data_IF_693904429927
#
_entry.id   IF_693904429927
#
_cell.length_a   1.000
_cell.length_b   1.000
_cell.length_c   1.000
_cell.angle_alpha   90.00
_cell.angle_beta   90.00
_cell.angle_gamma   90.00
#
_symmetry.space_group_name_H-M   'P 1'
#
loop_
_entity.id
_entity.type
_entity.pdbx_description
1 polymer ?
#
# COMPACT_ATOMS: atom_id res chain seq x y z
N UNK A 1 12.66 8.62 8.17
CA UNK A 1 12.63 7.01 8.70
C UNK A 1 11.18 7.13 7.26
N UNK A 2 10.31 7.78 7.82
CA UNK A 2 8.93 8.30 6.80
C UNK A 2 9.01 7.83 5.33
N UNK A 3 10.13 8.87 5.08
CA UNK A 3 10.37 8.75 2.93
C UNK A 3 10.89 7.47 2.70
N UNK A 4 11.11 6.52 3.44
CA UNK A 4 11.56 5.34 3.00
C UNK A 4 11.26 4.06 2.69
N UNK A 5 9.85 4.40 3.62
CA UNK A 5 8.19 3.48 3.64
C UNK A 5 7.35 4.24 2.48
N UNK A 6 7.59 5.27 2.31
CA UNK A 6 6.85 5.86 1.28
C UNK A 6 7.27 5.65 0.03
N UNK A 7 8.38 5.24 -0.28
CA UNK A 7 9.20 4.97 -1.67
C UNK A 7 8.97 3.53 -2.02
N UNK A 8 8.93 2.83 -0.79
CA UNK A 8 8.39 1.37 -0.88
C UNK A 8 6.97 1.26 -1.63
N UNK A 9 5.87 1.87 -0.76
CA UNK A 9 4.51 2.25 -1.18
C UNK A 9 4.59 2.29 -2.38
N UNK A 10 5.41 3.20 -2.98
CA UNK A 10 4.90 4.02 -4.50
C UNK A 10 5.85 3.76 -5.65
N UNK A 11 6.96 2.55 -4.72
CA UNK A 11 7.54 1.46 -6.14
C UNK A 11 6.64 -0.26 -6.27
N UNK A 12 5.85 -0.57 -5.58
CA UNK A 12 5.09 -0.94 -5.44
C UNK A 12 3.83 -1.05 -6.19
N UNK A 13 3.14 0.47 -5.75
CA UNK A 13 2.13 0.98 -6.77
C UNK A 13 2.14 1.17 -8.11
N UNK A 14 3.36 1.63 -8.62
CA UNK A 14 3.81 1.55 -9.66
C UNK A 14 4.29 0.37 -10.54
N UNK A 15 4.32 -0.66 -9.60
CA UNK A 15 4.70 -1.59 -10.40
C UNK A 15 3.62 -2.91 -10.64
N UNK A 16 2.28 -2.41 -10.01
CA UNK A 16 0.73 -2.94 -9.84
C UNK A 16 0.12 -2.74 -10.78
N UNK A 17 0.09 -0.99 -11.04
CA UNK A 17 -0.18 -0.26 -12.52
C UNK A 17 0.45 -0.60 -13.45
N UNK A 18 1.59 -0.77 -13.82
CA UNK A 18 2.32 -0.77 -14.54
C UNK A 18 2.04 -2.38 -15.06
N UNK A 19 1.55 -3.75 -14.47
CA UNK A 19 1.36 -4.60 -14.53
C UNK A 19 -0.17 -4.48 -15.16
N UNK A 20 -0.87 -3.67 -14.79
CA UNK A 20 -2.74 -3.77 -14.67
C UNK A 20 -3.09 -3.16 -16.57
N UNK A 21 -2.29 -1.86 -16.33
CA UNK A 21 -2.73 -1.09 -17.69
C UNK A 21 -1.38 -0.52 -18.48
N UNK A 22 -1.09 -0.20 -19.51
CA UNK A 22 -0.37 0.20 -20.72
C UNK A 22 0.18 1.53 -20.07
N UNK A 23 1.60 2.21 -20.16
CA UNK A 23 1.96 3.49 -19.35
C UNK A 23 1.39 4.62 -20.29
N UNK A 24 0.76 4.44 -21.27
CA UNK A 24 0.98 5.37 -22.59
C UNK A 24 -0.64 5.70 -22.62
N UNK A 25 -1.76 5.42 -21.66
CA UNK A 25 -2.72 5.48 -21.74
C UNK A 25 -3.19 6.68 -20.93
N UNK A 26 -3.97 7.57 -21.10
CA UNK A 26 -4.15 8.60 -20.19
C UNK A 26 -4.77 8.59 -18.96
N UNK A 27 -6.12 7.21 -18.84
CA UNK A 27 -6.04 6.60 -17.24
C UNK A 27 -4.63 6.03 -16.51
N UNK A 28 -3.29 6.00 -17.16
CA UNK A 28 -2.12 4.97 -16.17
C UNK A 28 -2.11 6.12 -15.01
N UNK A 29 -2.52 7.36 -15.05
CA UNK A 29 -2.03 8.14 -13.68
C UNK A 29 -3.15 8.12 -12.48
N UNK A 30 -4.42 8.09 -13.19
CA UNK A 30 -5.52 7.71 -12.36
C UNK A 30 -5.36 6.16 -11.70
N UNK A 31 -5.19 5.68 -12.32
CA UNK A 31 -5.13 3.91 -12.11
C UNK A 31 -4.09 4.01 -10.72
N UNK A 32 -2.86 4.54 -10.43
CA UNK A 32 -1.31 4.46 -10.20
C UNK A 32 -2.46 5.13 -8.68
N UNK A 33 -2.98 6.63 -9.24
CA UNK A 33 -3.56 7.20 -8.05
C UNK A 33 -4.51 6.83 -6.76
N UNK A 34 -5.61 5.75 -7.41
CA UNK A 34 -6.06 4.52 -6.91
C UNK A 34 -5.82 3.54 -6.04
N UNK A 35 -4.26 3.04 -7.06
CA UNK A 35 -3.42 2.38 -5.65
C UNK A 35 -2.90 2.65 -5.19
N UNK A 36 -2.38 3.92 -4.85
CA UNK A 36 -1.81 4.39 -3.78
C UNK A 36 -2.70 4.93 -2.98
N UNK A 37 -3.42 4.90 -3.28
CA UNK A 37 -4.92 5.30 -2.22
C UNK A 37 -5.57 3.73 -1.31
N UNK A 38 -5.33 2.99 -2.28
CA UNK A 38 -5.44 1.61 -1.42
C UNK A 38 -4.18 1.47 -0.80
N UNK A 39 -3.13 1.47 -1.22
CA UNK A 39 -2.28 1.44 -0.37
C UNK A 39 -2.47 1.87 1.14
N UNK A 40 -2.43 3.20 0.73
CA UNK A 40 -2.79 4.20 1.98
C UNK A 40 -3.60 3.48 3.26
N UNK A 41 -4.86 3.38 2.68
CA UNK A 41 -6.31 2.42 3.32
C UNK A 41 -5.74 1.23 3.77
N UNK A 42 -4.89 0.24 3.09
CA UNK A 42 -4.55 -0.44 4.23
C UNK A 42 -3.24 -0.35 4.91
N UNK A 43 -1.96 0.64 4.73
CA UNK A 43 -1.48 0.77 5.98
C UNK A 43 -2.15 1.35 7.29
N UNK A 44 -3.38 2.20 6.62
CA UNK A 44 -3.87 2.40 8.01
C UNK A 44 -4.48 1.33 8.80
N UNK A 45 -5.53 0.90 8.13
CA UNK A 45 -6.01 -0.48 8.88
C UNK A 45 -4.56 -1.57 9.33
N UNK A 46 -3.81 -1.84 8.95
CA UNK A 46 -2.41 -2.65 9.27
C UNK A 46 -2.06 -1.81 10.85
N UNK A 47 -1.57 -0.61 10.26
CA UNK A 47 -0.99 0.72 11.87
C UNK A 47 -2.25 0.29 13.04
N UNK A 48 -3.34 0.44 12.73
CA UNK A 48 -4.67 0.31 13.63
C UNK A 48 -4.38 -1.21 14.63
N UNK A 49 -4.55 -2.36 13.48
CA UNK A 49 -4.96 -3.33 13.88
C UNK A 49 -4.06 -4.35 13.87
N UNK A 50 -2.50 -4.49 13.45
CA UNK A 50 -1.73 -4.85 13.46
C UNK A 50 -0.90 -5.11 14.90
N UNK A 51 -0.76 -3.96 15.90
CA UNK A 51 -0.73 -4.16 17.30
C UNK A 51 -1.67 -4.91 18.43
N UNK A 52 -2.50 -4.39 17.96
CA UNK A 52 -4.11 -5.41 18.57
C UNK A 52 -4.03 -7.27 18.13
N UNK A 53 -3.36 -7.31 17.17
CA UNK A 53 -3.50 -8.70 16.62
C UNK A 53 -2.24 -9.29 17.25
N UNK A 54 -1.38 -8.53 17.03
CA UNK A 54 0.02 -9.30 17.37
C UNK A 54 -0.03 -9.17 19.02
N UNK A 55 -0.34 -8.31 19.82
CA UNK A 55 -0.95 -8.39 21.48
C UNK A 55 -1.52 -9.84 21.47
N UNK A 56 -3.08 -10.20 21.10
CA UNK A 56 -3.30 -11.13 21.03
C UNK A 56 -2.91 -12.71 20.26
N UNK A 57 -1.63 -12.18 19.83
CA UNK A 57 -1.24 -13.47 19.32
C UNK A 57 -0.22 -13.76 20.25
N UNK A 58 0.71 -12.82 21.36
CA UNK A 58 1.56 -13.23 22.47
C UNK A 58 0.88 -14.09 23.16
N UNK A 59 -0.46 -13.45 23.79
CA UNK A 59 -1.15 -14.62 25.09
C UNK A 59 -1.49 -15.88 24.97
N UNK A 60 -1.83 -16.08 23.62
CA UNK A 60 -2.23 -17.91 22.93
C UNK A 60 -0.84 -18.08 23.11
N UNK A 61 0.48 -17.76 23.02
CA UNK A 61 1.68 -18.60 23.02
C UNK A 61 1.94 -18.83 24.38
#
# INVERSE_FOLDING_TARGET
MLGFVVRILLLGAGIIAGWLIPRDDAGFAVVEFVIVLVFFALASVAILYVPKLWARWKERK
#
